data_IF_848702212516
#
_entry.id   IF_848702212516
#
_cell.length_a   1.000
_cell.length_b   1.000
_cell.length_c   1.000
_cell.angle_alpha   90.00
_cell.angle_beta   90.00
_cell.angle_gamma   90.00
#
_symmetry.space_group_name_H-M   'P 1'
#
loop_
_entity.id
_entity.type
_entity.pdbx_description
1 polymer ?
#
# COMPACT_ATOMS: atom_id res chain seq x y z
N UNK A 1 18.91 -3.28 -19.95
CA UNK A 1 18.29 -2.94 -19.10
C UNK A 1 17.96 -3.47 -18.10
N UNK A 2 18.22 -3.48 -16.84
CA UNK A 2 16.92 -4.54 -15.69
C UNK A 2 15.58 -3.87 -15.59
N UNK A 3 14.70 -4.89 -15.86
CA UNK A 3 13.24 -4.47 -14.93
C UNK A 3 12.74 -5.18 -14.01
N UNK A 4 11.88 -4.36 -13.53
CA UNK A 4 11.65 -4.32 -12.39
C UNK A 4 9.84 -4.05 -12.41
N UNK A 5 9.62 -5.09 -11.14
CA UNK A 5 7.77 -4.82 -10.78
C UNK A 5 7.49 -4.23 -9.80
N UNK A 6 6.48 -2.70 -9.69
CA UNK A 6 6.25 -2.51 -8.20
C UNK A 6 4.78 -3.17 -8.69
N UNK A 7 4.47 -3.48 -7.29
CA UNK A 7 3.63 -4.44 -6.52
C UNK A 7 3.22 -3.02 -5.74
N UNK A 8 1.79 -2.40 -5.91
CA UNK A 8 1.03 -1.84 -4.72
C UNK A 8 -0.20 -2.88 -4.26
N UNK A 9 -0.07 -2.67 -2.83
CA UNK A 9 -1.29 -3.53 -2.12
C UNK A 9 -1.82 -2.46 -0.85
N UNK A 10 -2.87 -2.03 -1.30
CA UNK A 10 -3.48 -1.12 -0.70
C UNK A 10 -4.01 -1.27 0.19
N UNK A 11 -3.81 -1.84 1.70
CA UNK A 11 -4.75 -2.47 2.76
C UNK A 11 -5.81 -1.11 3.40
N UNK A 12 -5.66 -1.62 4.67
CA UNK A 12 -6.79 -0.97 5.67
C UNK A 12 -6.06 -0.02 6.16
N UNK A 13 -4.56 -0.12 6.67
CA UNK A 13 -3.42 0.81 7.40
C UNK A 13 -2.84 1.53 6.47
N UNK A 14 -2.67 1.18 5.53
CA UNK A 14 -1.29 2.04 4.79
C UNK A 14 -1.52 0.95 3.19
N UNK A 15 -0.47 1.83 2.05
CA UNK A 15 -0.37 1.36 0.51
C UNK A 15 1.29 0.60 0.71
N UNK A 16 1.25 -0.11 0.96
CA UNK A 16 2.70 -1.03 0.51
C UNK A 16 3.35 -1.25 -0.62
N UNK A 17 4.15 -0.53 -1.04
CA UNK A 17 4.94 -0.64 -2.18
C UNK A 17 6.06 -1.43 -2.33
N UNK A 18 6.22 -2.53 -3.08
CA UNK A 18 6.93 -3.47 -2.83
C UNK A 18 7.38 -4.02 -4.39
N UNK A 19 8.90 -3.40 -4.69
CA UNK A 19 10.22 -3.79 -6.32
C UNK A 19 10.50 -5.08 -6.20
N UNK A 20 9.95 -5.81 -6.91
CA UNK A 20 10.65 -7.19 -7.56
C UNK A 20 11.32 -7.11 -8.59
N UNK A 21 12.49 -7.40 -9.04
CA UNK A 21 12.82 -8.11 -10.42
C UNK A 21 12.15 -8.88 -11.11
N UNK A 22 12.45 -8.70 -12.14
CA UNK A 22 11.32 -9.74 -13.12
C UNK A 22 11.32 -11.11 -13.04
N UNK A 23 12.34 -11.57 -12.12
CA UNK A 23 12.48 -12.92 -11.79
C UNK A 23 12.15 -13.53 -10.33
N UNK A 24 11.29 -11.82 -9.48
CA UNK A 24 10.38 -12.59 -8.68
C UNK A 24 11.25 -12.15 -7.38
N UNK A 25 12.43 -11.89 -7.42
CA UNK A 25 13.12 -11.68 -6.55
C UNK A 25 12.81 -10.24 -5.70
N UNK A 26 12.58 -9.99 -4.27
CA UNK A 26 12.32 -8.68 -3.31
C UNK A 26 13.63 -8.12 -3.90
N UNK A 27 13.18 -6.90 -4.08
CA UNK A 27 14.46 -6.12 -3.92
C UNK A 27 14.26 -4.69 -2.77
N UNK A 28 12.69 -4.45 -2.32
CA UNK A 28 12.79 -3.72 -1.31
C UNK A 28 11.61 -3.35 -1.29
N UNK A 29 10.94 -3.02 0.08
CA UNK A 29 9.40 -2.22 0.32
C UNK A 29 9.25 -0.71 1.01
N UNK A 30 8.20 -0.31 1.15
CA UNK A 30 7.82 0.58 1.64
C UNK A 30 6.60 0.64 2.11
N UNK A 31 6.01 1.10 3.36
CA UNK A 31 4.67 1.35 3.70
C UNK A 31 4.05 2.95 4.01
N UNK A 32 3.75 3.88 3.03
CA UNK A 32 2.86 4.72 3.85
C UNK A 32 1.17 4.40 4.55
N UNK A 33 1.85 4.80 5.52
CA UNK A 33 0.29 4.99 6.31
C UNK A 33 -0.33 5.92 6.19
N UNK A 34 -1.76 5.59 6.51
CA UNK A 34 -3.00 6.60 6.36
C UNK A 34 -3.95 6.51 8.00
N UNK A 35 -4.63 7.07 8.21
CA UNK A 35 -5.59 7.11 9.30
C UNK A 35 -6.89 5.75 8.60
N UNK A 36 -7.63 5.44 9.64
CA UNK A 36 -9.53 5.09 9.09
C UNK A 36 -10.02 5.96 10.42
N UNK A 37 -10.74 6.76 10.09
CA UNK A 37 -11.88 7.34 10.75
C UNK A 37 -12.87 6.39 11.38
N UNK A 38 -13.24 5.71 12.82
CA UNK A 38 -14.01 5.21 13.20
C UNK A 38 -15.24 5.76 13.90
N UNK A 39 -16.50 5.80 13.32
CA UNK A 39 -17.65 6.22 13.33
C UNK A 39 -18.93 5.27 14.21
N UNK A 40 -19.96 5.74 14.74
CA UNK A 40 -21.23 4.64 15.25
C UNK A 40 -20.82 3.59 15.62
N UNK A 41 -20.37 3.09 16.22
CA UNK A 41 -19.47 1.88 16.56
C UNK A 41 -19.11 0.77 15.51
N UNK A 42 -19.45 0.68 14.17
CA UNK A 42 -19.25 0.18 13.26
C UNK A 42 -18.88 0.29 12.05
N UNK A 43 -18.82 1.85 11.85
CA UNK A 43 -18.09 2.69 10.28
C UNK A 43 -16.43 2.79 10.79
N UNK A 44 -16.26 1.99 9.59
CA UNK A 44 -15.16 2.55 8.91
C UNK A 44 -14.27 3.19 7.75
N UNK A 45 -14.26 4.38 7.70
CA UNK A 45 -14.10 5.27 6.66
C UNK A 45 -12.53 5.67 6.26
N UNK A 46 -12.13 5.68 5.39
CA UNK A 46 -11.27 6.37 4.88
C UNK A 46 -11.33 7.64 3.88
N UNK A 47 -10.16 8.59 3.74
CA UNK A 47 -9.98 9.39 2.40
C UNK A 47 -9.51 9.02 1.52
N UNK A 48 -10.24 8.90 -0.03
CA UNK A 48 -9.72 7.94 -0.95
C UNK A 48 -8.44 8.82 -1.47
N UNK A 49 -8.23 10.02 -1.24
CA UNK A 49 -6.82 11.09 -1.18
C UNK A 49 -5.76 10.53 -1.25
N UNK A 50 -6.02 9.89 0.44
CA UNK A 50 -5.19 9.77 1.21
C UNK A 50 -4.11 8.30 0.32
N UNK A 51 -5.12 7.40 -0.39
CA UNK A 51 -4.48 6.25 -1.02
C UNK A 51 -3.26 6.61 -2.20
N UNK A 52 -2.64 7.94 -2.78
CA UNK A 52 -1.92 7.59 -4.07
C UNK A 52 -1.31 8.91 -3.63
#
# INVERSE_FOLDING_TARGET
MTKYILAHDLGTSGNKATLFSENGKLIGSCVSSYNTDYFNSLWAEQDAEDWW
#
